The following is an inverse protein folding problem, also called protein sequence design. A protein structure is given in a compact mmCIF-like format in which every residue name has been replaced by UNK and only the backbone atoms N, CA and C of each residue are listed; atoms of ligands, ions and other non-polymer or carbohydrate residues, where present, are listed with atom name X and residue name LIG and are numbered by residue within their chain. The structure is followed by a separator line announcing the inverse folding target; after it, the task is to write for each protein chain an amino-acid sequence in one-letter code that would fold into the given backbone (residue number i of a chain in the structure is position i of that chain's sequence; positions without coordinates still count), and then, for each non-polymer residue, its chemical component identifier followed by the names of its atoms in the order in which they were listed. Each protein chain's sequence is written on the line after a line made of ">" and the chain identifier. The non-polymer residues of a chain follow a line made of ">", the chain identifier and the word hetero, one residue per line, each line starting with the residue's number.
data_IF_161305071337
#
_entry.id   IF_161305071337
#
_cell.length_a   1.000
_cell.length_b   1.000
_cell.length_c   1.000
_cell.angle_alpha   90.00
_cell.angle_beta   90.00
_cell.angle_gamma   90.00
#
_symmetry.space_group_name_H-M   'P 1'
#
loop_
_entity.id
_entity.type
_entity.pdbx_description
1 polymer ?
#
# COMPACT_ATOMS: atom_id res chain seq x y z
N UNK A 1 2.48 8.80 32.39
CA UNK A 1 2.16 8.35 30.89
C UNK A 1 3.74 8.18 30.50
N UNK A 2 4.63 9.17 30.34
CA UNK A 2 6.11 8.79 30.33
C UNK A 2 6.56 7.86 30.62
N UNK A 3 6.58 7.20 31.81
CA UNK A 3 7.24 6.44 32.72
C UNK A 3 7.14 5.26 32.28
N UNK A 4 5.27 4.91 32.03
CA UNK A 4 4.62 3.48 31.37
C UNK A 4 5.03 3.04 30.14
N UNK A 5 5.94 4.22 29.31
CA UNK A 5 6.15 4.27 28.36
C UNK A 5 7.56 3.61 27.59
N UNK A 6 8.74 4.38 29.00
CA UNK A 6 9.90 3.54 29.27
C UNK A 6 9.90 2.10 29.68
N UNK A 7 9.57 1.86 30.58
CA UNK A 7 8.88 0.78 31.26
C UNK A 7 8.38 -0.39 29.96
N UNK A 8 7.03 -0.10 29.55
CA UNK A 8 6.58 -0.73 28.16
C UNK A 8 7.91 -1.26 27.18
N UNK A 9 8.64 -0.38 26.70
CA UNK A 9 9.45 -0.29 25.77
C UNK A 9 10.90 -1.10 26.34
N UNK A 10 11.16 -1.10 27.99
CA UNK A 10 11.72 -1.93 28.48
C UNK A 10 11.56 -3.46 29.23
N UNK A 11 10.52 -3.60 29.01
CA UNK A 11 9.48 -4.64 29.63
C UNK A 11 8.65 -5.82 28.61
N UNK A 12 8.47 -5.27 27.84
CA UNK A 12 8.17 -5.95 26.32
C UNK A 12 9.48 -6.44 26.00
N UNK A 13 9.36 -7.79 25.53
CA UNK A 13 10.40 -8.56 25.12
C UNK A 13 11.64 -8.12 23.62
N UNK A 14 11.79 -6.54 23.60
CA UNK A 14 11.70 -6.08 22.22
C UNK A 14 13.24 -6.48 22.19
N UNK A 15 13.34 -7.60 21.75
CA UNK A 15 15.49 -7.95 21.02
C UNK A 15 15.40 -6.66 19.95
N UNK A 16 15.38 -5.47 20.17
CA UNK A 16 16.25 -4.25 18.63
C UNK A 16 17.72 -5.05 18.46
N UNK A 17 17.52 -6.01 17.37
CA UNK A 17 18.61 -6.03 16.24
C UNK A 17 19.32 -4.78 16.01
N UNK A 18 19.44 -4.54 16.54
CA UNK A 18 20.09 -2.75 15.54
C UNK A 18 21.49 -2.87 15.09
N UNK A 19 20.67 -2.32 13.75
CA UNK A 19 21.75 -2.15 12.81
C UNK A 19 21.61 -0.12 12.65
N UNK A 20 22.82 0.59 12.12
CA UNK A 20 22.28 1.91 12.53
C UNK A 20 21.52 2.28 11.99
N UNK A 21 20.49 1.93 11.18
CA UNK A 21 19.57 2.68 10.01
C UNK A 21 18.72 1.79 10.17
N UNK A 22 18.22 0.47 11.04
CA UNK A 22 17.30 -0.34 10.62
C UNK A 22 16.54 -1.32 12.47
N UNK A 23 14.99 -1.39 12.43
CA UNK A 23 15.53 -1.85 13.91
C UNK A 23 14.02 -2.60 13.58
N UNK A 24 14.07 -3.87 14.57
CA UNK A 24 13.13 -5.17 14.27
C UNK A 24 12.36 -4.63 15.70
N UNK A 25 10.94 -4.78 15.88
CA UNK A 25 10.48 -4.96 17.51
C UNK A 25 9.24 -5.96 17.20
N UNK A 26 9.64 -6.65 18.43
CA UNK A 26 8.43 -7.57 18.52
C UNK A 26 7.80 -7.46 19.55
N UNK A 27 6.14 -7.59 19.27
CA UNK A 27 4.99 -6.85 19.91
C UNK A 27 4.38 -8.44 19.70
N UNK A 28 3.81 -8.62 21.11
CA UNK A 28 2.85 -9.77 20.98
C UNK A 28 1.17 -8.87 20.77
N UNK A 29 0.20 -9.88 20.45
CA UNK A 29 -1.60 -9.08 19.72
C UNK A 29 -2.02 -9.23 21.09
N UNK A 30 -2.38 -8.00 21.37
CA UNK A 30 -2.95 -7.24 22.48
C UNK A 30 -2.28 -6.50 23.16
N UNK A 31 -1.21 -6.27 22.71
CA UNK A 31 -0.12 -5.40 23.63
C UNK A 31 -0.44 -3.48 23.14
N UNK A 32 -1.18 -3.31 22.40
CA UNK A 32 -1.43 -1.85 21.90
C UNK A 32 -0.48 -1.70 20.86
N UNK A 33 -0.13 -2.76 20.09
CA UNK A 33 1.18 -2.64 18.69
C UNK A 33 0.66 -0.91 17.99
N UNK A 34 -0.83 -0.88 17.77
CA UNK A 34 -1.25 -0.04 17.24
C UNK A 34 -0.70 1.50 17.88
N UNK A 35 -0.86 1.91 19.14
CA UNK A 35 -0.62 2.90 20.10
C UNK A 35 0.84 3.55 19.77
N UNK A 36 1.54 1.83 20.10
CA UNK A 36 3.31 1.87 20.05
C UNK A 36 3.83 2.44 18.68
N UNK A 37 3.19 1.92 18.02
CA UNK A 37 3.59 2.30 16.31
C UNK A 37 2.94 3.89 15.91
N UNK A 38 1.76 4.70 16.38
CA UNK A 38 1.20 6.10 16.47
C UNK A 38 2.24 7.04 16.83
N UNK A 39 2.34 6.60 18.44
CA UNK A 39 4.15 7.48 19.06
C UNK A 39 4.72 7.35 18.60
N UNK A 40 5.63 5.96 17.47
CA UNK A 40 6.61 5.93 17.08
C UNK A 40 6.62 7.08 15.60
N UNK A 41 5.76 6.88 14.95
CA UNK A 41 5.47 7.88 13.78
C UNK A 41 4.99 8.96 14.13
N UNK A 42 4.67 9.71 15.31
CA UNK A 42 4.48 10.84 15.95
C UNK A 42 5.74 11.67 16.24
N UNK A 43 6.55 10.66 16.86
CA UNK A 43 7.77 10.99 16.87
C UNK A 43 8.66 11.32 15.90
N UNK A 44 8.70 10.33 15.22
CA UNK A 44 9.69 10.43 13.99
C UNK A 44 8.97 11.58 12.91
N UNK A 45 8.14 11.61 12.81
CA UNK A 45 7.27 12.81 11.96
C UNK A 45 7.94 14.39 12.55
N UNK A 46 8.09 14.57 13.64
CA UNK A 46 8.45 15.79 14.37
C UNK A 46 10.00 16.06 15.02
N UNK A 47 10.58 14.83 14.94
CA UNK A 47 12.13 14.92 15.32
C UNK A 47 12.85 14.81 13.89
N UNK A 48 12.24 14.29 12.62
CA UNK A 48 13.77 14.27 11.80
C UNK A 48 12.84 14.93 10.21
N UNK A 49 11.42 15.49 10.73
CA UNK A 49 11.01 16.59 9.52
C UNK A 49 10.46 15.22 8.24
N UNK A 50 10.08 14.72 8.97
CA UNK A 50 9.94 13.41 7.54
C UNK A 50 8.53 12.95 7.34
N UNK A 51 7.97 12.58 6.47
CA UNK A 51 7.00 11.93 6.46
C UNK A 51 7.45 10.25 6.60
N UNK A 52 5.91 9.75 7.00
CA UNK A 52 5.80 8.24 7.91
C UNK A 52 5.06 7.29 7.12
N UNK A 53 5.63 6.31 6.36
CA UNK A 53 4.75 5.61 5.84
C UNK A 53 4.51 4.26 6.53
N UNK A 54 3.28 4.03 7.06
CA UNK A 54 2.84 2.67 7.80
C UNK A 54 2.01 2.09 6.98
N UNK A 55 3.16 0.71 6.87
CA UNK A 55 2.46 -0.49 6.01
C UNK A 55 1.89 -1.35 6.49
N UNK A 56 0.50 -1.76 6.53
CA UNK A 56 -0.17 -3.04 7.03
C UNK A 56 -0.32 -3.82 6.20
N UNK A 57 -1.00 -5.11 6.59
CA UNK A 57 -1.56 -6.58 6.18
C UNK A 57 -2.35 -5.96 5.34
N UNK A 58 -3.73 -4.84 5.05
CA UNK A 58 -5.19 -4.67 4.43
C UNK A 58 -4.97 -3.47 5.08
N UNK A 59 -5.95 -3.03 3.53
CA UNK A 59 -6.79 -1.67 3.51
C UNK A 59 -7.87 -1.22 4.47
N UNK A 60 -8.15 -2.44 5.51
CA UNK A 60 -9.33 -2.13 6.33
C UNK A 60 -8.48 -1.88 7.70
N UNK A 61 -7.53 -2.60 8.01
CA UNK A 61 -6.43 -2.02 9.15
C UNK A 61 -6.30 -0.46 8.73
N UNK A 62 -4.96 -0.24 7.48
CA UNK A 62 -4.82 1.36 7.31
C UNK A 62 -6.26 2.07 7.41
N UNK A 63 -7.02 1.51 6.98
CA UNK A 63 -8.29 3.13 7.45
C UNK A 63 -8.94 2.88 8.69
N UNK A 64 -9.12 1.74 9.59
CA UNK A 64 -9.06 1.92 11.06
C UNK A 64 -8.32 2.78 11.60
N UNK A 65 -6.70 2.19 11.65
CA UNK A 65 -5.83 3.63 12.16
C UNK A 65 -5.52 4.28 12.04
N UNK A 66 -6.04 4.85 10.39
CA UNK A 66 -5.96 6.43 10.23
C UNK A 66 -6.86 6.88 10.69
N UNK A 67 -8.26 6.86 11.52
CA UNK A 67 -9.54 7.16 11.86
C UNK A 67 -10.06 7.63 10.89
N UNK A 68 -10.40 6.97 9.38
CA UNK A 68 -11.52 7.04 8.30
C UNK A 68 -12.83 6.57 9.03
N UNK A 69 -13.35 7.94 8.65
CA UNK A 69 -14.75 8.43 9.59
C UNK A 69 -15.91 7.02 9.05
N UNK A 70 -15.47 6.31 8.06
CA UNK A 70 -16.93 4.97 7.73
C UNK A 70 -16.17 3.92 8.63
N UNK A 71 -15.32 4.02 9.28
CA UNK A 71 -14.78 2.60 10.06
C UNK A 71 -14.41 3.28 11.48
N UNK A 72 -15.09 3.69 12.08
CA UNK A 72 -14.97 4.04 13.64
C UNK A 72 -15.09 3.37 14.65
N UNK A 73 -14.35 2.92 15.15
CA UNK A 73 -13.77 2.22 16.23
C UNK A 73 -13.54 3.32 17.40
N UNK A 74 -14.09 2.72 18.94
CA UNK A 74 -13.60 4.12 19.49
C UNK A 74 -11.82 3.53 19.86
N UNK A 75 -11.19 2.54 19.51
CA UNK A 75 -9.72 2.58 19.56
C UNK A 75 -9.07 3.41 18.24
N UNK A 76 -9.62 3.25 17.32
CA UNK A 76 -9.58 4.65 16.10
C UNK A 76 -9.55 6.16 16.76
N UNK A 77 -10.33 6.28 16.99
CA UNK A 77 -10.90 7.43 17.73
C UNK A 77 -9.38 8.27 18.67
N UNK A 78 -9.18 7.01 19.46
CA UNK A 78 -8.22 7.05 20.41
C UNK A 78 -6.78 7.83 19.08
N UNK A 79 -6.70 7.32 18.20
CA UNK A 79 -5.66 7.26 17.60
C UNK A 79 -5.44 8.10 17.08
N UNK A 80 -6.71 8.79 16.46
CA UNK A 80 -6.77 10.30 15.63
C UNK A 80 -6.55 11.45 16.35
N UNK A 81 -7.29 11.33 17.69
CA UNK A 81 -6.75 12.22 18.94
C UNK A 81 -5.59 12.20 19.19
N UNK A 82 -4.92 11.07 19.13
CA UNK A 82 -3.63 11.60 19.38
C UNK A 82 -2.47 11.94 18.58
N UNK A 83 -3.03 12.03 17.42
CA UNK A 83 -2.24 12.62 16.19
C UNK A 83 -2.78 14.38 16.38
N UNK A 84 -4.00 14.50 16.64
CA UNK A 84 -4.17 15.81 16.47
C UNK A 84 -3.55 16.51 17.56
N UNK A 85 -3.52 16.06 18.92
CA UNK A 85 -2.88 16.40 20.33
C UNK A 85 -1.57 17.14 19.69
N UNK A 86 -0.71 16.51 18.98
CA UNK A 86 0.63 16.69 18.19
C UNK A 86 0.48 17.32 17.25
N UNK A 87 -0.60 17.90 16.91
CA UNK A 87 -0.51 18.40 15.18
C UNK A 87 -0.16 17.76 14.30
N UNK A 88 -0.35 16.48 14.02
CA UNK A 88 -0.16 16.04 12.92
C UNK A 88 -0.71 15.21 12.27
N UNK A 89 -1.19 15.86 11.01
CA UNK A 89 -1.72 15.27 10.07
C UNK A 89 -1.55 13.51 9.64
N UNK A 90 -2.63 13.34 9.11
CA UNK A 90 -3.25 11.49 9.29
C UNK A 90 -3.81 11.28 8.53
N UNK A 91 -3.36 10.70 7.24
CA UNK A 91 -4.59 9.66 6.81
C UNK A 91 -4.01 8.26 6.10
N UNK A 92 -4.79 8.24 4.81
CA UNK A 92 -5.05 6.90 4.36
C UNK A 92 -4.44 6.38 2.73
N UNK A 93 -3.80 6.33 1.85
CA UNK A 93 -3.39 6.08 0.75
C UNK A 93 -4.36 5.34 -0.04
N UNK A 94 -5.81 4.56 0.66
CA UNK A 94 -6.19 3.47 0.23
C UNK A 94 -7.42 3.48 -0.79
N UNK A 95 -7.69 4.92 -1.39
CA UNK A 95 -8.53 5.99 -2.05
C UNK A 95 -7.94 5.32 -3.70
N UNK A 96 -9.15 5.23 -4.17
CA UNK A 96 -9.34 4.66 -5.54
C UNK A 96 -9.12 5.76 -6.40
N UNK A 97 -9.32 7.47 -5.98
CA UNK A 97 -9.15 8.31 -6.73
C UNK A 97 -8.10 9.17 -6.49
N UNK A 98 -7.29 9.46 -7.64
CA UNK A 98 -5.67 9.63 -7.55
C UNK A 98 -5.60 10.89 -6.97
N UNK A 99 -6.33 12.01 -7.08
CA UNK A 99 -6.29 13.00 -6.58
C UNK A 99 -6.38 13.34 -5.56
N UNK A 100 -7.40 12.22 -4.43
CA UNK A 100 -7.76 12.03 -3.55
C UNK A 100 -6.27 11.71 -2.78
N UNK A 101 -5.33 10.56 -3.24
CA UNK A 101 -4.14 10.04 -2.80
C UNK A 101 -2.86 10.69 -3.09
N UNK A 102 -3.20 11.89 -4.30
CA UNK A 102 -1.84 12.66 -4.10
C UNK A 102 -2.34 14.10 -3.29
N UNK A 103 -3.55 14.32 -3.00
CA UNK A 103 -3.80 14.92 -1.81
C UNK A 103 -3.23 14.93 -0.45
N UNK A 104 -3.17 13.16 0.27
CA UNK A 104 -2.66 12.50 1.47
C UNK A 104 -1.48 12.43 1.11
N UNK A 105 -0.53 12.51 -0.04
CA UNK A 105 1.23 12.44 -0.32
C UNK A 105 1.70 13.46 -0.12
N UNK A 106 0.51 14.82 -0.08
CA UNK A 106 1.12 16.26 -0.25
C UNK A 106 0.87 17.17 1.12
N UNK A 107 -0.45 16.54 1.99
CA UNK A 107 -0.68 17.32 2.89
C UNK A 107 -0.24 16.47 4.53
N UNK A 108 -0.20 15.28 4.33
CA UNK A 108 0.05 14.31 5.57
C UNK A 108 1.04 13.84 6.14
N UNK A 109 1.46 14.20 7.03
CA UNK A 109 3.06 13.76 7.86
C UNK A 109 3.19 12.33 8.23
N UNK A 110 2.05 11.75 8.40
CA UNK A 110 1.63 9.96 8.70
C UNK A 110 0.82 9.51 7.41
N UNK A 111 1.27 8.74 6.84
CA UNK A 111 0.46 7.76 6.33
C UNK A 111 0.09 6.65 5.87
N UNK A 112 -0.99 5.97 6.50
CA UNK A 112 -1.53 4.72 6.52
C UNK A 112 -1.76 3.78 5.36
N UNK A 113 -1.28 2.81 4.94
CA UNK A 113 -1.90 1.79 3.70
C UNK A 113 -1.41 0.62 3.82
N UNK A 114 -1.73 -0.24 2.94
CA UNK A 114 -1.41 -1.47 2.74
C UNK A 114 0.00 -1.66 1.48
N UNK A 115 0.45 -3.03 1.85
CA UNK A 115 1.53 -3.38 1.06
C UNK A 115 0.89 -2.74 -0.47
N UNK A 116 0.20 -3.32 -1.19
CA UNK A 116 -0.46 -3.44 -2.17
C UNK A 116 -0.90 -1.69 -2.70
N UNK A 117 -1.53 -0.72 -1.53
CA UNK A 117 -1.41 0.79 -2.03
C UNK A 117 -0.21 1.28 -2.62
N UNK A 118 0.92 1.03 -1.71
CA UNK A 118 1.78 1.23 -1.50
C UNK A 118 2.65 1.04 -3.26
N UNK A 119 2.89 -0.43 -3.73
CA UNK A 119 2.78 -0.74 -4.76
C UNK A 119 2.17 -0.18 -5.88
N UNK A 120 0.90 -0.41 -5.78
CA UNK A 120 0.28 0.62 -6.84
C UNK A 120 1.05 2.14 -7.26
N UNK A 121 0.98 3.10 -5.87
CA UNK A 121 1.00 4.60 -6.12
C UNK A 121 2.58 4.45 -6.56
N UNK A 122 3.27 3.84 -5.64
CA UNK A 122 4.85 3.62 -6.94
C UNK A 122 4.85 3.38 -8.43
N UNK A 123 4.09 2.14 -8.67
CA UNK A 123 3.88 1.60 -10.25
C UNK A 123 3.82 2.94 -10.81
N UNK A 124 2.51 3.38 -10.72
CA UNK A 124 2.06 4.87 -11.08
C UNK A 124 2.64 5.60 -11.24
N UNK A 125 3.62 5.87 -10.20
CA UNK A 125 4.85 7.14 -10.57
C UNK A 125 5.66 6.82 -11.48
N UNK A 126 6.37 5.63 -11.16
CA UNK A 126 7.32 4.99 -12.35
C UNK A 126 6.22 5.14 -14.32
N UNK A 127 5.73 4.21 -14.05
CA UNK A 127 5.04 3.67 -15.75
C UNK A 127 4.19 4.87 -16.21
N UNK A 128 3.90 5.75 -15.18
CA UNK A 128 2.39 6.49 -15.90
C UNK A 128 3.07 7.77 -15.46
N UNK A 129 4.09 8.83 -14.90
CA UNK A 129 4.57 9.69 -14.57
C UNK A 129 3.60 10.49 -13.87
N UNK A 130 2.42 10.07 -12.93
CA UNK A 130 1.59 10.51 -12.42
C UNK A 130 2.08 11.84 -11.01
N UNK A 131 3.35 11.64 -10.70
CA UNK A 131 3.71 12.68 -10.07
C UNK A 131 3.17 12.38 -8.62
N UNK A 132 2.73 11.41 -8.00
CA UNK A 132 2.01 10.95 -7.10
C UNK A 132 2.92 11.28 -5.36
N UNK A 133 3.95 10.35 -5.49
CA UNK A 133 5.00 10.57 -4.63
C UNK A 133 5.59 11.84 -4.88
N UNK A 134 6.15 12.73 -3.85
CA UNK A 134 6.58 13.83 -3.79
C UNK A 134 8.49 13.45 -3.49
N UNK A 135 9.30 13.42 -4.50
CA UNK A 135 10.29 13.32 -4.86
C UNK A 135 11.14 13.44 -3.98
N UNK A 136 11.73 11.77 -3.54
CA UNK A 136 12.86 11.70 -2.86
C UNK A 136 13.04 12.19 -1.02
N UNK A 137 12.06 13.08 -0.57
CA UNK A 137 12.32 12.99 0.88
C UNK A 137 12.59 12.16 1.05
N UNK A 138 13.23 12.21 2.28
CA UNK A 138 13.99 10.86 3.40
C UNK A 138 12.73 10.67 4.23
N UNK A 139 12.15 9.40 3.49
CA UNK A 139 10.59 8.40 4.37
C UNK A 139 11.15 7.49 5.46
N UNK A 140 10.44 7.78 6.48
CA UNK A 140 10.40 6.77 7.25
C UNK A 140 9.60 5.78 7.16
N UNK A 141 9.61 4.49 6.84
CA UNK A 141 8.65 3.39 6.53
C UNK A 141 8.63 2.79 7.50
N UNK A 142 7.47 2.37 8.45
CA UNK A 142 7.26 1.35 9.56
C UNK A 142 6.38 0.15 8.85
N UNK A 143 6.75 -1.10 9.31
CA UNK A 143 6.08 -2.05 8.60
C UNK A 143 5.63 -2.94 9.95
N UNK A 144 4.13 -2.36 9.67
CA UNK A 144 3.38 -3.26 10.70
C UNK A 144 2.86 -5.17 10.32
N UNK A 145 3.53 -6.24 10.78
CA UNK A 145 2.90 -7.97 10.57
C UNK A 145 4.03 -7.91 9.75
N UNK A 146 5.65 -7.76 9.75
CA UNK A 146 6.62 -8.08 8.86
C UNK A 146 6.41 -9.35 8.38
N UNK A 147 6.39 -10.30 9.33
CA UNK A 147 6.32 -11.35 9.29
C UNK A 147 5.10 -12.16 8.44
N UNK A 148 4.07 -11.63 8.23
CA UNK A 148 2.55 -12.13 7.26
C UNK A 148 3.40 -11.29 5.78
N UNK A 149 3.94 -10.64 5.96
CA UNK A 149 4.52 -9.59 5.00
C UNK A 149 5.61 -10.40 4.01
N UNK A 150 6.45 -10.39 4.79
CA UNK A 150 7.95 -11.22 4.18
C UNK A 150 7.99 -12.89 4.39
N UNK A 151 7.42 -13.59 4.86
CA UNK A 151 7.10 -14.90 4.71
C UNK A 151 6.34 -15.43 3.89
N UNK A 152 4.56 -15.00 4.38
CA UNK A 152 3.57 -15.55 3.72
C UNK A 152 3.49 -14.81 1.75
N UNK A 153 3.57 -13.55 2.32
CA UNK A 153 3.26 -12.56 0.62
C UNK A 153 5.09 -12.71 0.12
N UNK A 154 5.96 -13.85 0.60
CA UNK A 154 7.53 -13.30 -0.06
C UNK A 154 7.27 -13.80 -1.68
N UNK A 155 6.60 -14.81 -1.97
CA UNK A 155 6.49 -15.24 -3.93
C UNK A 155 5.02 -14.34 -4.08
N UNK A 156 4.10 -13.19 -3.47
CA UNK A 156 3.27 -12.68 -4.03
C UNK A 156 3.98 -11.03 -5.24
N UNK A 157 3.07 -11.42 -6.09
CA UNK A 157 3.73 -10.02 -7.23
C UNK A 157 2.19 -9.12 -7.70
N UNK A 158 2.61 -8.11 -7.31
CA UNK A 158 1.67 -7.23 -7.47
C UNK A 158 1.20 -6.40 -8.95
N UNK A 159 0.91 -6.86 -10.18
CA UNK A 159 -0.04 -6.07 -11.51
C UNK A 159 -0.85 -5.16 -11.67
N UNK A 160 -0.27 -4.65 -12.15
CA UNK A 160 -1.04 -2.88 -12.46
C UNK A 160 -1.39 -3.14 -14.25
N UNK A 161 -2.90 -3.42 -13.72
CA UNK A 161 -3.42 -3.47 -15.46
C UNK A 161 -4.37 -2.30 -15.70
N UNK A 162 -4.12 -1.52 -16.89
CA UNK A 162 -4.83 -0.59 -17.17
C UNK A 162 -5.83 -1.02 -19.02
N UNK A 163 -6.63 -0.29 -19.10
CA UNK A 163 -6.85 -0.19 -20.56
C UNK A 163 -6.47 0.73 -20.93
N UNK A 164 -6.11 -0.52 -22.58
CA UNK A 164 -5.59 0.60 -23.28
C UNK A 164 -6.48 0.40 -24.63
N UNK A 165 -7.10 2.35 -25.08
CA UNK A 165 -7.60 2.82 -25.43
C UNK A 165 -7.77 2.04 -26.81
N UNK A 166 -8.80 1.88 -27.90
CA UNK A 166 -8.55 1.02 -29.32
C UNK A 166 -8.39 -0.66 -29.22
N UNK A 167 -7.99 -0.93 -27.85
CA UNK A 167 -8.15 -2.89 -28.07
C UNK A 167 -9.03 -3.17 -28.90
N UNK A 168 -10.73 -2.82 -28.23
CA UNK A 168 -11.52 -3.43 -28.64
C UNK A 168 -11.49 -3.08 -30.81
N UNK A 169 -10.71 -2.39 -31.33
CA UNK A 169 -10.59 -2.53 -32.78
C UNK A 169 -9.79 -3.96 -33.20
N UNK A 170 -8.92 -4.32 -32.34
CA UNK A 170 -8.24 -5.53 -32.38
C UNK A 170 -9.29 -6.43 -32.03
N UNK A 171 -10.30 -6.76 -31.52
CA UNK A 171 -11.18 -8.12 -31.68
C UNK A 171 -11.57 -8.19 -32.93
N UNK A 172 -12.05 -6.89 -33.94
CA UNK A 172 -12.40 -7.18 -35.27
C UNK A 172 -11.33 -7.98 -36.03
N UNK A 173 -9.86 -7.16 -35.86
CA UNK A 173 -8.73 -8.18 -36.38
C UNK A 173 -8.57 -9.65 -36.39
N UNK A 174 -8.59 -9.47 -34.64
CA UNK A 174 -8.47 -11.36 -34.40
C UNK A 174 -9.42 -12.38 -35.00
N UNK A 175 -10.80 -11.77 -34.87
CA UNK A 175 -12.00 -12.40 -35.85
C UNK A 175 -11.85 -12.41 -37.33
N UNK A 176 -11.45 -11.47 -37.83
CA UNK A 176 -11.36 -11.40 -39.05
C UNK A 176 -10.17 -12.66 -39.65
N UNK A 177 -8.80 -12.79 -38.70
CA UNK A 177 -7.60 -13.70 -38.93
C UNK A 177 -8.34 -15.23 -38.64
N UNK A 178 -8.90 -15.34 -37.57
CA UNK A 178 -9.66 -16.56 -37.18
C UNK A 178 -10.24 -16.54 -38.39
N UNK A 179 -11.25 -16.40 -38.97
CA UNK A 179 -12.10 -16.99 -40.11
C UNK A 179 -11.60 -17.26 -40.86
N UNK A 180 -10.00 -16.70 -41.95
CA UNK A 180 -9.08 -16.61 -42.85
C UNK A 180 -8.77 -18.16 -42.51
N UNK A 181 -7.94 -18.35 -41.09
CA UNK A 181 -7.16 -19.62 -40.97
C UNK A 181 -8.20 -20.90 -40.42
N UNK A 182 -9.14 -21.01 -39.98
CA UNK A 182 -10.28 -21.63 -40.31
C UNK A 182 -11.27 -21.76 -41.51
N UNK A 183 -10.87 -21.29 -42.27
CA UNK A 183 -11.65 -20.91 -43.88
C UNK A 183 -11.28 -22.85 -44.34
N UNK A 184 -12.78 -23.38 -44.62
CA UNK A 184 -12.43 -24.69 -44.86
C UNK A 184 -11.89 -24.98 -46.25
N UNK A 185 -10.93 -26.05 -46.60
CA UNK A 185 -9.89 -25.60 -47.53
C UNK A 185 -11.46 -26.45 -48.96
N UNK A 186 -11.35 -25.84 -50.17
CA UNK A 186 -12.02 -26.41 -50.91
C UNK A 186 -12.10 -27.17 -51.07
N UNK A 187 -12.82 -28.17 -52.00
CA UNK A 187 -13.22 -29.70 -51.72
C UNK A 187 -12.09 -29.80 -53.51
N UNK A 188 -11.29 -30.49 -53.12
CA UNK A 188 -11.07 -31.31 -54.10
C UNK A 188 -12.14 -31.76 -54.86
N UNK A 189 -12.08 -30.57 -56.09
CA UNK A 189 -13.00 -30.96 -57.27
C UNK A 189 -12.19 -32.01 -58.18
N UNK A 190 -13.35 -33.07 -57.26
CA UNK A 190 -13.16 -34.51 -58.44
C UNK A 190 -12.73 -34.96 -59.84
N UNK A 191 -11.57 -34.84 -60.11
CA UNK A 191 -11.93 -35.23 -61.60
C UNK A 191 -12.23 -35.99 -62.53
N UNK A 192 -13.90 -35.61 -62.88
CA UNK A 192 -14.33 -36.93 -64.06
C UNK A 192 -13.24 -36.95 -65.19
N UNK A 193 -12.20 -37.67 -65.24
CA UNK A 193 -11.73 -37.94 -66.13
C UNK A 193 -12.99 -39.01 -67.01
N UNK A 194 -13.17 -38.07 -68.53
CA UNK A 194 -13.93 -38.98 -69.82
C UNK A 194 -13.02 -39.84 -70.14
#
# INVERSE_FOLDING_TARGET
>A
MLLRLKTLINETKISFETNKNKLLMQLATGEGKSIVIAIIAIMKAISEEKVVHIVTSSKLLAQRDAGANNITTESSQNLKDLYEIFGIKVDHNCYEDINARRRVYKECNVIYGNLECFQRDYLEDIFYNKKLLISKQQEIVIVDEVDSMLLDKSNYVFYLSKEIAGMDRLDTLFKHIWACVNRPLPDKIDGHCG
#
